data_IF_307442725166
#
_entry.id   IF_307442725166
#
_cell.length_a   1.000
_cell.length_b   1.000
_cell.length_c   1.000
_cell.angle_alpha   90.00
_cell.angle_beta   90.00
_cell.angle_gamma   90.00
#
_symmetry.space_group_name_H-M   'P 1'
#
loop_
_entity.id
_entity.type
_entity.pdbx_description
1 polymer ?
#
# COMPACT_ATOMS: atom_id res chain seq x y z
N UNK A 1 44.92 -26.72 -18.29
CA UNK A 1 44.70 -25.86 -16.97
C UNK A 1 43.52 -26.55 -16.32
N UNK A 2 43.47 -26.63 -14.85
CA UNK A 2 42.74 -27.46 -13.87
C UNK A 2 41.54 -26.18 -13.48
N UNK A 3 40.07 -26.87 -13.28
CA UNK A 3 39.17 -26.02 -12.58
C UNK A 3 39.36 -26.10 -10.97
N UNK A 4 39.07 -25.18 -10.53
CA UNK A 4 37.95 -26.19 -9.33
C UNK A 4 36.95 -25.90 -9.50
N UNK A 5 36.38 -26.86 -8.52
CA UNK A 5 34.59 -27.53 -8.90
C UNK A 5 34.09 -26.78 -8.10
N UNK A 6 34.69 -26.78 -6.52
CA UNK A 6 33.90 -25.85 -5.42
C UNK A 6 33.40 -24.30 -5.86
N UNK A 7 34.56 -23.73 -6.43
CA UNK A 7 34.44 -22.77 -7.28
C UNK A 7 33.53 -22.21 -8.25
N UNK A 8 33.30 -23.27 -9.38
CA UNK A 8 32.60 -23.00 -10.27
C UNK A 8 31.37 -23.12 -9.62
N UNK A 9 31.18 -24.39 -9.07
CA UNK A 9 29.84 -24.50 -8.17
C UNK A 9 28.92 -23.11 -7.38
N UNK A 10 29.83 -22.84 -6.58
CA UNK A 10 29.78 -21.35 -5.84
C UNK A 10 29.35 -20.14 -6.72
N UNK A 11 30.42 -19.98 -7.90
CA UNK A 11 29.79 -19.10 -8.95
C UNK A 11 28.72 -19.31 -9.56
N UNK A 12 28.47 -20.27 -9.90
CA UNK A 12 26.97 -20.92 -10.52
C UNK A 12 25.55 -20.85 -9.78
N UNK A 13 25.52 -21.16 -8.60
CA UNK A 13 24.36 -21.20 -7.07
C UNK A 13 24.44 -19.32 -7.19
N UNK A 14 25.66 -18.51 -7.07
CA UNK A 14 25.46 -17.47 -6.45
C UNK A 14 25.00 -16.64 -7.71
N UNK A 15 24.79 -16.73 -9.11
CA UNK A 15 24.23 -15.99 -10.32
C UNK A 15 22.39 -17.15 -10.41
N UNK A 16 22.21 -17.69 -9.40
CA UNK A 16 20.77 -18.38 -9.71
C UNK A 16 20.61 -19.60 -11.17
N UNK A 17 21.62 -19.67 -11.45
CA UNK A 17 22.24 -20.83 -12.65
C UNK A 17 21.61 -22.20 -11.97
N UNK A 18 20.65 -22.95 -12.68
CA UNK A 18 20.61 -24.19 -13.47
C UNK A 18 21.97 -24.79 -14.24
N UNK A 19 22.15 -26.21 -13.70
CA UNK A 19 23.08 -26.28 -15.15
C UNK A 19 22.89 -26.34 -16.32
N UNK A 20 21.25 -26.54 -16.74
CA UNK A 20 20.76 -26.60 -18.18
C UNK A 20 20.48 -24.94 -18.56
N UNK A 21 20.61 -23.57 -17.65
CA UNK A 21 20.87 -22.15 -17.95
C UNK A 21 22.09 -21.97 -18.50
N UNK A 22 23.08 -22.43 -17.13
CA UNK A 22 24.42 -21.96 -17.76
C UNK A 22 25.25 -23.04 -18.88
N UNK A 23 24.66 -23.86 -19.31
CA UNK A 23 24.81 -24.51 -20.68
C UNK A 23 24.06 -24.00 -21.53
N UNK A 24 22.99 -23.40 -21.49
CA UNK A 24 22.68 -22.17 -22.51
C UNK A 24 23.22 -20.77 -22.95
N UNK A 25 23.53 -20.31 -21.25
CA UNK A 25 24.26 -19.06 -21.35
C UNK A 25 25.83 -18.93 -22.09
N UNK A 26 26.45 -19.85 -21.78
CA UNK A 26 27.75 -20.97 -22.99
C UNK A 26 27.10 -20.85 -24.40
N UNK A 27 26.40 -21.29 -24.70
CA UNK A 27 25.64 -21.63 -25.85
C UNK A 27 25.86 -20.50 -26.43
N UNK A 28 24.86 -19.43 -26.24
CA UNK A 28 24.82 -18.25 -26.48
C UNK A 28 25.99 -17.07 -26.94
N UNK A 29 27.01 -17.90 -25.44
CA UNK A 29 28.42 -16.77 -25.92
C UNK A 29 29.22 -17.31 -27.02
N UNK A 30 29.40 -18.52 -27.12
CA UNK A 30 30.67 -19.19 -28.19
C UNK A 30 30.16 -20.64 -28.38
N UNK A 31 29.38 -20.69 -29.66
CA UNK A 31 28.96 -22.05 -30.12
C UNK A 31 30.09 -22.98 -30.56
N UNK A 32 30.34 -24.76 -29.94
CA UNK A 32 29.03 -25.15 -29.67
C UNK A 32 28.50 -25.07 -28.56
N UNK A 33 28.92 -23.97 -27.60
CA UNK A 33 28.66 -24.12 -26.18
C UNK A 33 29.05 -25.22 -25.46
N UNK A 34 28.77 -25.50 -23.80
CA UNK A 34 29.14 -26.63 -22.74
C UNK A 34 27.41 -27.21 -22.69
N UNK A 35 28.00 -28.53 -22.49
CA UNK A 35 26.84 -29.49 -22.47
C UNK A 35 26.81 -29.49 -21.08
N UNK A 36 25.51 -29.81 -20.31
CA UNK A 36 24.79 -29.83 -19.14
C UNK A 36 26.01 -31.22 -18.41
N UNK A 37 25.81 -32.05 -19.52
CA UNK A 37 26.61 -33.09 -18.65
C UNK A 37 27.99 -33.01 -18.23
N UNK A 38 28.92 -32.31 -19.30
CA UNK A 38 30.07 -31.69 -19.05
C UNK A 38 29.73 -30.74 -17.57
N UNK A 39 29.14 -29.72 -17.52
CA UNK A 39 29.54 -28.85 -16.56
C UNK A 39 29.06 -29.62 -15.46
N UNK A 40 28.44 -30.55 -15.52
CA UNK A 40 28.06 -31.59 -13.98
C UNK A 40 28.93 -32.39 -13.80
N UNK A 41 30.03 -32.66 -14.52
CA UNK A 41 31.04 -33.68 -14.48
C UNK A 41 32.21 -32.60 -14.06
N UNK A 42 32.32 -31.61 -14.49
CA UNK A 42 33.87 -30.62 -13.72
C UNK A 42 33.01 -30.17 -12.46
N UNK A 43 31.82 -30.22 -12.51
CA UNK A 43 31.56 -29.76 -10.75
C UNK A 43 31.75 -31.28 -9.85
N UNK A 44 32.07 -32.04 -10.13
CA UNK A 44 32.14 -32.96 -9.76
C UNK A 44 33.88 -33.09 -8.78
N UNK A 45 33.67 -33.61 -7.83
CA UNK A 45 34.67 -33.48 -7.16
C UNK A 45 35.69 -34.58 -7.80
N UNK A 46 35.46 -35.77 -7.89
CA UNK A 46 36.31 -36.40 -8.52
C UNK A 46 36.61 -36.75 -9.57
N UNK A 47 36.55 -35.38 -10.19
CA UNK A 47 37.67 -34.56 -11.79
C UNK A 47 38.04 -33.38 -11.11
N UNK A 48 38.50 -33.19 -9.95
CA UNK A 48 39.15 -32.02 -9.22
C UNK A 48 40.97 -32.01 -10.29
N UNK A 49 41.59 -33.31 -10.57
CA UNK A 49 42.87 -32.90 -11.29
C UNK A 49 42.94 -33.63 -12.59
N UNK A 50 41.46 -33.51 -13.63
CA UNK A 50 41.72 -33.33 -14.76
C UNK A 50 41.98 -32.19 -15.72
N UNK A 51 42.65 -31.97 -16.53
CA UNK A 51 43.19 -31.46 -17.55
C UNK A 51 41.55 -31.10 -18.64
N UNK A 52 41.24 -29.54 -18.52
CA UNK A 52 40.19 -29.07 -19.43
C UNK A 52 40.51 -28.42 -20.18
N UNK A 53 40.62 -27.92 -21.57
CA UNK A 53 40.76 -27.62 -22.76
C UNK A 53 40.43 -25.99 -22.41
N UNK A 54 41.44 -24.89 -22.85
CA UNK A 54 41.12 -23.64 -22.61
C UNK A 54 40.29 -23.03 -23.00
N UNK A 55 39.83 -23.60 -24.37
CA UNK A 55 38.47 -22.74 -24.63
C UNK A 55 37.08 -23.00 -23.92
N UNK A 56 37.31 -24.09 -22.80
CA UNK A 56 36.41 -24.42 -22.19
C UNK A 56 35.98 -23.12 -20.95
N UNK A 57 37.19 -23.44 -20.49
CA UNK A 57 37.51 -22.10 -19.07
C UNK A 57 37.08 -20.96 -19.81
N UNK A 58 37.47 -20.30 -20.96
CA UNK A 58 37.07 -18.98 -21.03
C UNK A 58 35.37 -19.04 -21.56
N UNK A 59 35.07 -19.97 -22.46
CA UNK A 59 33.32 -19.74 -22.24
C UNK A 59 32.36 -20.36 -21.26
N UNK A 60 33.08 -20.67 -19.79
CA UNK A 60 32.17 -20.74 -18.72
C UNK A 60 32.76 -19.45 -18.05
N UNK A 61 33.99 -19.03 -17.93
CA UNK A 61 34.38 -17.44 -17.60
C UNK A 61 33.58 -16.88 -18.02
N UNK A 62 33.84 -16.65 -19.18
CA UNK A 62 32.33 -15.62 -19.68
C UNK A 62 30.93 -15.40 -19.35
N UNK A 63 30.93 -17.16 -19.21
CA UNK A 63 29.10 -17.14 -19.05
C UNK A 63 28.65 -16.67 -17.99
N UNK A 64 29.57 -16.53 -16.36
CA UNK A 64 29.82 -16.07 -15.61
C UNK A 64 30.43 -15.00 -15.49
N UNK A 65 30.57 -14.11 -16.60
CA UNK A 65 31.14 -12.86 -16.63
C UNK A 65 32.37 -12.74 -15.19
N UNK A 66 33.34 -13.67 -15.26
CA UNK A 66 34.51 -13.62 -14.62
C UNK A 66 35.58 -13.97 -15.13
N UNK A 67 36.82 -13.30 -14.74
CA UNK A 67 38.04 -13.73 -15.77
C UNK A 67 38.63 -15.45 -15.72
N UNK A 68 39.32 -15.95 -16.45
CA UNK A 68 39.55 -17.56 -16.67
C UNK A 68 40.06 -17.93 -15.30
N UNK A 69 41.01 -16.69 -15.02
CA UNK A 69 42.18 -17.01 -13.56
C UNK A 69 41.57 -17.47 -12.48
N UNK A 70 39.79 -16.72 -12.29
CA UNK A 70 39.40 -17.19 -11.50
C UNK A 70 38.93 -18.44 -11.29
N UNK A 71 38.53 -19.37 -12.28
CA UNK A 71 37.79 -20.27 -12.49
C UNK A 71 38.57 -22.05 -12.05
N UNK A 72 40.38 -20.95 -12.55
CA UNK A 72 40.99 -22.12 -12.18
C UNK A 72 42.00 -21.87 -10.87
N UNK A 73 41.72 -21.15 -9.80
CA UNK A 73 41.99 -20.65 -8.38
C UNK A 73 43.80 -19.54 -8.59
N UNK A 74 43.79 -19.41 -9.41
CA UNK A 74 44.98 -18.31 -10.00
C UNK A 74 44.72 -16.98 -9.70
N UNK A 75 44.08 -16.62 -9.86
CA UNK A 75 43.26 -15.31 -9.74
C UNK A 75 42.14 -15.88 -8.36
N UNK A 76 42.22 -14.87 -7.24
CA UNK A 76 41.32 -15.14 -6.08
C UNK A 76 40.05 -14.31 -6.75
N UNK A 77 38.66 -15.00 -6.41
CA UNK A 77 37.51 -14.81 -6.84
C UNK A 77 36.88 -13.60 -6.77
N UNK A 78 36.32 -12.53 -7.49
CA UNK A 78 36.10 -10.94 -7.37
C UNK A 78 35.62 -11.01 -6.29
N UNK A 79 36.15 -10.24 -5.54
CA UNK A 79 35.61 -9.44 -4.52
C UNK A 79 34.14 -9.17 -4.72
N UNK A 80 32.78 -10.15 -4.08
CA UNK A 80 31.53 -9.88 -4.48
C UNK A 80 31.12 -8.57 -4.11
N UNK A 81 30.74 -7.51 -4.98
CA UNK A 81 29.94 -6.28 -5.20
C UNK A 81 28.35 -6.60 -4.52
N UNK A 82 28.18 -7.93 -4.59
CA UNK A 82 27.59 -8.74 -3.94
C UNK A 82 27.23 -9.50 -2.83
N UNK A 83 28.24 -9.46 -2.17
CA UNK A 83 27.17 -9.42 -0.32
C UNK A 83 26.29 -8.10 -0.65
N UNK A 84 25.27 -8.45 -0.30
CA UNK A 84 24.20 -6.96 0.02
C UNK A 84 24.98 -6.06 0.89
N UNK A 85 25.40 -5.07 0.27
CA UNK A 85 26.31 -4.35 0.69
C UNK A 85 25.64 -4.17 2.10
N UNK A 86 26.65 -5.03 3.37
CA UNK A 86 26.13 -4.30 4.37
C UNK A 86 25.76 -2.87 4.65
N UNK A 87 25.08 -2.67 4.30
CA UNK A 87 24.66 -0.89 4.05
C UNK A 87 24.44 -0.57 5.72
N UNK A 88 24.96 -0.06 6.81
CA UNK A 88 25.04 -0.22 8.40
C UNK A 88 23.82 0.64 8.06
N UNK A 89 23.38 1.20 7.09
CA UNK A 89 22.06 2.74 7.17
C UNK A 89 20.88 2.15 6.58
N UNK A 90 20.76 0.83 6.41
CA UNK A 90 19.38 0.56 5.93
C UNK A 90 19.35 -0.87 6.49
N UNK A 91 18.16 -0.62 7.26
CA UNK A 91 17.21 -1.57 8.04
C UNK A 91 15.98 -2.19 7.35
N UNK A 92 15.86 -3.60 7.60
CA UNK A 92 14.61 -3.95 6.79
C UNK A 92 13.42 -3.92 7.62
N UNK A 93 12.19 -3.25 6.84
CA UNK A 93 11.08 -3.14 7.66
C UNK A 93 9.61 -4.40 7.13
N UNK A 94 9.52 -4.95 7.51
CA UNK A 94 8.30 -6.33 7.75
C UNK A 94 6.76 -5.46 8.02
N UNK A 95 6.35 -5.13 7.36
CA UNK A 95 4.99 -4.93 7.68
C UNK A 95 3.86 -5.23 6.85
N UNK A 96 2.35 -5.69 7.06
CA UNK A 96 1.45 -5.84 6.27
C UNK A 96 0.78 -4.64 5.48
N UNK A 97 0.72 -4.65 4.16
CA UNK A 97 0.08 -3.38 3.43
C UNK A 97 -1.35 -3.77 3.00
N UNK A 98 -2.49 -3.08 3.22
CA UNK A 98 -3.62 -3.61 2.93
C UNK A 98 -3.38 -3.07 0.93
N UNK A 99 -3.90 -4.28 0.21
CA UNK A 99 -3.18 -4.19 -1.12
C UNK A 99 -3.54 -2.76 -1.86
N UNK A 100 -5.24 -1.80 -1.62
CA UNK A 100 -5.16 -0.50 -2.19
C UNK A 100 -4.05 0.15 -1.64
N UNK A 101 -3.34 -0.05 -0.98
CA UNK A 101 -2.09 0.86 0.22
C UNK A 101 -0.41 0.45 -1.08
N UNK A 102 -0.88 -0.84 -1.71
CA UNK A 102 -0.04 -1.37 -2.38
C UNK A 102 0.12 -0.80 -3.78
N UNK A 103 -1.63 -0.65 -3.94
CA UNK A 103 -1.99 -0.23 -5.61
C UNK A 103 -1.43 1.42 -5.77
N UNK A 104 -1.51 2.13 -4.53
CA UNK A 104 -1.34 3.62 -4.23
C UNK A 104 0.26 4.20 -4.76
N UNK A 105 1.57 2.75 -3.82
CA UNK A 105 2.72 2.91 -4.54
C UNK A 105 3.23 2.69 -5.96
N UNK A 106 2.33 1.73 -6.43
CA UNK A 106 2.54 1.53 -7.80
C UNK A 106 2.30 2.66 -8.86
N UNK A 107 1.17 3.08 -8.68
CA UNK A 107 0.43 4.25 -9.13
C UNK A 107 1.49 5.43 -8.72
N UNK A 108 1.93 6.05 -7.58
CA UNK A 108 2.76 7.22 -7.24
C UNK A 108 4.24 6.47 -8.26
N UNK A 109 4.77 5.32 -7.80
CA UNK A 109 5.82 4.93 -9.02
C UNK A 109 5.57 5.49 -10.33
N UNK A 110 4.94 5.08 -11.02
CA UNK A 110 4.42 5.00 -12.41
C UNK A 110 3.94 6.78 -12.53
N UNK A 111 3.39 7.07 -12.08
CA UNK A 111 3.28 8.96 -12.02
C UNK A 111 4.48 9.85 -12.09
N UNK A 112 4.90 9.57 -10.41
CA UNK A 112 6.02 10.59 -9.96
C UNK A 112 7.58 9.60 -10.32
N UNK A 113 7.77 8.52 -10.81
CA UNK A 113 9.18 7.47 -10.78
C UNK A 113 9.98 7.47 -9.43
N UNK A 114 8.34 7.51 -8.26
CA UNK A 114 9.22 7.44 -6.88
C UNK A 114 9.02 6.24 -6.09
N UNK A 115 10.00 5.69 -5.97
CA UNK A 115 9.89 4.04 -4.91
C UNK A 115 9.30 4.16 -3.73
N UNK A 116 8.35 2.89 -3.62
CA UNK A 116 7.75 2.87 -2.33
C UNK A 116 8.77 2.74 -0.70
N UNK A 117 10.38 2.24 -0.98
CA UNK A 117 11.34 2.39 -0.28
C UNK A 117 11.13 3.84 -0.06
N UNK A 118 11.50 5.03 -1.16
CA UNK A 118 11.89 6.48 -1.15
C UNK A 118 10.31 7.33 0.13
N UNK A 119 9.21 6.12 -0.09
CA UNK A 119 8.18 6.89 0.26
C UNK A 119 8.38 6.39 1.79
N UNK A 120 8.78 5.29 2.05
CA UNK A 120 8.45 4.58 3.42
C UNK A 120 9.52 5.67 4.53
N UNK A 121 10.48 5.79 3.74
CA UNK A 121 11.81 6.37 4.28
C UNK A 121 11.20 8.32 4.63
N UNK A 122 10.48 8.53 3.52
CA UNK A 122 10.35 10.03 3.89
C UNK A 122 8.77 10.39 4.77
N UNK A 123 8.33 9.32 4.85
CA UNK A 123 6.74 8.93 5.71
C UNK A 123 6.71 9.83 6.78
N UNK A 124 8.00 9.56 8.06
CA UNK A 124 7.69 10.06 8.77
C UNK A 124 7.57 11.59 8.81
N UNK A 125 8.53 12.18 7.94
CA UNK A 125 8.53 13.79 7.86
C UNK A 125 7.24 14.18 7.05
N UNK A 126 6.88 13.48 6.23
CA UNK A 126 5.33 14.15 5.83
C UNK A 126 4.07 14.19 6.55
N UNK A 127 4.35 12.97 7.74
CA UNK A 127 3.02 12.71 8.53
C UNK A 127 3.59 13.87 9.67
N UNK A 128 4.64 13.86 10.56
CA UNK A 128 4.99 15.21 10.90
C UNK A 128 4.79 16.40 10.69
N UNK A 129 4.69 16.76 9.35
CA UNK A 129 4.22 18.15 8.21
C UNK A 129 2.97 18.47 8.68
N UNK A 130 2.55 17.37 7.76
CA UNK A 130 0.52 17.69 8.11
C UNK A 130 -0.15 17.09 9.59
N UNK A 131 0.90 16.42 10.07
CA UNK A 131 0.48 16.67 11.76
C UNK A 131 0.63 18.07 12.68
N UNK A 132 1.46 18.79 12.40
CA UNK A 132 1.88 19.87 12.80
C UNK A 132 1.09 21.19 12.16
N UNK A 133 0.86 20.83 10.44
CA UNK A 133 -0.07 21.56 9.86
C UNK A 133 -1.22 21.26 10.05
N UNK A 134 -2.14 20.64 10.33
CA UNK A 134 -3.46 19.82 10.95
C UNK A 134 -3.60 21.15 12.06
N UNK A 135 -2.54 20.75 13.10
CA UNK A 135 -2.86 21.48 14.70
C UNK A 135 -2.73 23.12 14.57
N UNK A 136 -1.85 23.51 13.92
CA UNK A 136 -1.74 25.30 13.43
C UNK A 136 -3.18 25.04 12.98
N UNK A 137 -3.76 24.50 11.77
CA UNK A 137 -4.63 24.53 10.90
C UNK A 137 -5.92 25.01 11.97
N UNK A 138 -6.19 24.21 12.71
CA UNK A 138 -7.16 24.29 13.94
C UNK A 138 -7.15 25.31 15.00
N UNK A 139 -5.72 25.57 15.40
CA UNK A 139 -5.76 26.50 16.15
C UNK A 139 -6.09 28.16 15.53
N UNK A 140 -5.79 28.04 14.10
CA UNK A 140 -6.25 29.19 13.42
C UNK A 140 -7.85 29.22 13.48
N UNK A 141 -8.74 28.30 13.05
CA UNK A 141 -10.22 27.53 13.00
C UNK A 141 -10.96 28.19 14.11
N UNK A 142 -10.16 27.43 15.32
CA UNK A 142 -10.21 28.06 16.55
C UNK A 142 -10.29 29.53 17.03
N UNK A 143 -9.78 30.48 16.91
CA UNK A 143 -9.60 31.92 17.04
C UNK A 143 -10.85 32.96 15.55
N UNK A 144 -11.09 32.01 14.82
CA UNK A 144 -11.96 32.68 13.74
C UNK A 144 -13.44 32.13 14.80
N UNK A 145 -13.26 30.98 15.11
CA UNK A 145 -14.92 30.96 16.09
C UNK A 145 -15.10 31.86 16.91
N UNK A 146 -13.77 32.04 18.26
CA UNK A 146 -14.30 32.93 19.01
C UNK A 146 -14.48 34.56 18.76
N UNK A 147 -13.33 34.71 17.38
CA UNK A 147 -13.65 36.17 17.18
C UNK A 147 -14.66 36.46 16.63
N UNK A 148 -15.46 34.88 15.87
CA UNK A 148 -16.89 35.28 15.44
C UNK A 148 -18.08 35.23 16.28
N UNK A 149 -17.94 34.73 17.59
CA UNK A 149 -18.77 34.38 19.16
C UNK A 149 -18.68 35.83 19.73
N UNK A 150 -17.49 36.11 19.77
CA UNK A 150 -17.75 37.46 20.79
C UNK A 150 -18.23 38.78 19.75
N UNK A 151 -18.29 38.45 18.54
CA UNK A 151 -19.14 39.31 17.63
C UNK A 151 -20.65 39.26 17.49
N UNK A 152 -21.08 37.83 18.10
CA UNK A 152 -22.10 37.20 18.24
C UNK A 152 -22.99 38.13 19.49
N UNK A 153 -22.22 38.05 20.28
CA UNK A 153 -22.42 38.26 21.86
C UNK A 153 -22.67 39.90 21.95
N UNK A 154 -21.95 40.90 21.01
CA UNK A 154 -21.95 42.41 20.74
C UNK A 154 -23.57 42.59 20.22
N UNK A 155 -23.91 41.44 19.20
CA UNK A 155 -25.22 42.39 18.65
C UNK A 155 -25.97 41.96 20.15
N UNK A 156 -26.26 43.70 20.54
CA UNK A 156 -27.06 43.34 21.53
C UNK A 156 -28.72 43.39 21.43
N UNK A 157 -29.29 42.84 22.31
CA UNK A 157 -30.99 42.51 22.57
C UNK A 157 -31.15 41.53 21.56
N UNK A 158 -31.04 40.65 20.55
CA UNK A 158 -31.37 39.73 20.25
C UNK A 158 -31.82 38.52 20.38
N UNK A 159 -30.88 38.22 21.65
CA UNK A 159 -30.55 36.25 22.35
C UNK A 159 -29.93 36.34 23.66
N UNK A 160 -30.93 37.26 24.69
CA UNK A 160 -30.84 37.44 25.99
C UNK A 160 -31.27 36.34 26.88
N UNK A 161 -32.64 35.44 25.98
CA UNK A 161 -33.07 34.00 26.85
C UNK A 161 -32.17 32.83 26.50
N UNK A 162 -31.21 32.37 24.83
CA UNK A 162 -30.75 31.78 24.29
C UNK A 162 -28.94 31.45 24.61
N UNK A 163 -29.02 32.63 25.36
CA UNK A 163 -27.57 32.84 25.20
C UNK A 163 -26.50 32.65 26.19
N UNK A 164 -27.23 32.15 27.42
CA UNK A 164 -26.40 31.05 28.24
C UNK A 164 -26.08 29.97 28.11
N UNK A 165 -26.72 29.04 27.69
CA UNK A 165 -27.20 27.62 27.38
C UNK A 165 -25.93 27.47 25.85
N UNK A 166 -26.04 28.97 25.37
CA UNK A 166 -24.79 28.48 23.81
C UNK A 166 -23.86 28.91 24.43
N UNK A 167 -23.51 29.63 25.09
CA UNK A 167 -22.38 30.31 25.88
C UNK A 167 -21.55 29.10 27.00
N UNK A 168 -22.12 28.25 27.57
CA UNK A 168 -21.85 27.11 28.31
C UNK A 168 -21.32 25.78 26.94
N UNK A 169 -21.75 25.61 26.32
CA UNK A 169 -21.34 24.87 24.83
C UNK A 169 -20.16 25.82 24.02
N UNK A 170 -20.19 26.60 23.82
CA UNK A 170 -19.19 26.93 23.31
C UNK A 170 -17.85 27.16 24.13
N UNK A 171 -18.08 27.76 25.24
CA UNK A 171 -17.15 27.61 26.57
C UNK A 171 -16.64 25.93 26.43
N UNK A 172 -17.79 25.04 26.55
CA UNK A 172 -16.56 23.63 26.47
C UNK A 172 -16.62 23.01 25.27
N UNK A 173 -17.15 23.37 24.54
CA UNK A 173 -16.54 23.23 22.85
C UNK A 173 -15.14 23.33 22.81
N UNK A 174 -15.21 25.06 22.98
CA UNK A 174 -13.94 25.06 22.76
C UNK A 174 -12.70 25.01 23.41
N UNK A 175 -13.07 24.61 25.05
CA UNK A 175 -12.27 24.25 25.94
C UNK A 175 -11.85 22.71 25.60
N UNK A 176 -12.53 22.32 25.17
CA UNK A 176 -11.79 20.46 24.91
C UNK A 176 -11.25 20.82 23.60
N UNK A 177 -11.53 21.43 22.55
CA UNK A 177 -10.30 21.92 21.24
C UNK A 177 -9.19 22.46 21.72
N UNK A 178 -9.35 23.35 22.23
CA UNK A 178 -7.97 23.67 23.05
C UNK A 178 -7.20 22.51 23.89
N UNK A 179 -7.57 22.10 24.48
CA UNK A 179 -7.27 20.86 25.22
C UNK A 179 -6.66 19.52 23.84
N UNK A 180 -7.35 19.48 23.41
CA UNK A 180 -7.08 18.56 22.09
C UNK A 180 -6.18 18.71 21.30
N UNK A 181 -5.47 19.71 21.30
CA UNK A 181 -4.70 20.68 20.40
C UNK A 181 -3.27 20.95 20.86
N UNK A 182 -3.52 21.02 22.64
CA UNK A 182 -2.50 21.11 22.96
C UNK A 182 -1.61 19.83 23.82
N UNK A 183 -2.97 18.57 23.26
CA UNK A 183 -2.28 17.33 23.69
C UNK A 183 -1.63 16.59 22.39
N UNK A 184 -1.70 17.63 21.21
CA UNK A 184 -1.58 16.95 19.90
C UNK A 184 -2.14 15.77 19.67
N UNK A 185 -3.51 16.07 19.85
CA UNK A 185 -4.55 14.80 19.73
C UNK A 185 -5.06 15.11 18.60
N UNK A 186 -4.41 14.50 17.20
CA UNK A 186 -4.92 14.06 15.56
C UNK A 186 -6.19 14.18 15.82
N UNK A 187 -6.93 12.97 16.37
CA UNK A 187 -7.84 12.06 15.75
C UNK A 187 -9.02 12.72 16.60
N UNK A 188 -9.05 13.46 17.31
CA UNK A 188 -9.64 13.93 18.15
C UNK A 188 -10.68 13.48 19.27
N UNK A 189 -9.34 12.05 20.23
CA UNK A 189 -9.94 11.25 20.89
C UNK A 189 -10.20 11.70 22.18
N UNK A 190 -9.44 13.10 21.87
CA UNK A 190 -10.00 13.69 23.39
C UNK A 190 -10.84 14.58 23.27
N UNK A 191 -11.74 15.02 22.42
CA UNK A 191 -12.73 15.61 22.29
C UNK A 191 -14.21 14.82 23.41
N UNK A 192 -14.77 15.74 24.23
CA UNK A 192 -15.59 15.22 25.15
C UNK A 192 -16.50 14.13 24.61
N UNK A 193 -17.23 13.33 24.83
CA UNK A 193 -18.01 12.31 24.63
C UNK A 193 -19.57 12.80 24.63
N UNK A 194 -19.74 13.72 25.72
CA UNK A 194 -20.33 14.04 26.20
C UNK A 194 -20.99 15.19 25.96
N UNK A 195 -20.48 16.01 25.17
CA UNK A 195 -20.98 17.63 25.01
C UNK A 195 -22.43 17.67 23.67
N UNK A 196 -23.17 18.44 25.06
CA UNK A 196 -24.69 18.47 24.18
C UNK A 196 -25.60 17.83 23.96
N UNK A 197 -25.25 16.59 24.65
CA UNK A 197 -26.02 14.89 24.59
C UNK A 197 -25.91 14.67 22.93
N UNK A 198 -25.34 14.75 21.98
CA UNK A 198 -25.02 14.26 20.61
C UNK A 198 -23.33 13.98 20.94
N UNK A 199 -22.72 12.74 20.90
CA UNK A 199 -21.66 12.33 21.05
C UNK A 199 -20.56 12.48 20.40
N UNK A 200 -19.68 13.20 20.32
CA UNK A 200 -18.71 13.49 18.95
C UNK A 200 -18.02 12.12 18.49
N UNK A 201 -18.67 12.04 17.18
CA UNK A 201 -18.49 10.79 16.49
C UNK A 201 -16.99 10.76 15.68
N UNK A 202 -15.92 10.51 16.53
CA UNK A 202 -14.25 10.65 15.87
C UNK A 202 -14.00 9.77 14.96
N UNK A 203 -15.34 8.72 14.37
CA UNK A 203 -15.34 8.26 13.61
C UNK A 203 -15.37 8.79 11.94
N UNK A 204 -16.75 10.08 12.28
CA UNK A 204 -17.04 11.17 11.59
C UNK A 204 -16.40 12.22 10.82
N UNK A 205 -16.28 12.86 12.49
CA UNK A 205 -15.79 14.34 12.51
C UNK A 205 -14.15 14.04 12.87
N UNK A 206 -13.46 12.72 12.01
CA UNK A 206 -12.13 13.30 12.59
C UNK A 206 -11.01 14.81 12.05
N UNK A 207 -10.99 15.63 13.14
CA UNK A 207 -10.46 16.67 12.53
C UNK A 207 -9.01 16.93 11.67
N UNK A 208 -8.38 15.65 11.81
CA UNK A 208 -7.10 15.57 10.74
C UNK A 208 -7.65 15.28 9.65
N UNK A 209 -8.48 14.00 9.56
CA UNK A 209 -9.48 13.93 8.08
C UNK A 209 -10.02 15.29 7.64
N UNK A 210 -10.49 15.66 8.17
CA UNK A 210 -11.42 17.25 7.59
C UNK A 210 -9.73 18.15 7.05
N UNK A 211 -8.73 18.32 7.96
CA UNK A 211 -7.71 19.42 7.25
C UNK A 211 -7.51 18.43 6.23
N UNK A 212 -7.14 16.96 6.29
CA UNK A 212 -6.34 16.33 4.70
C UNK A 212 -7.06 16.52 3.71
N UNK A 213 -8.32 16.58 3.81
CA UNK A 213 -9.30 16.80 2.73
C UNK A 213 -9.32 18.36 1.88
N UNK A 214 -9.38 19.15 3.01
CA UNK A 214 -9.21 20.59 2.89
C UNK A 214 -8.02 20.86 1.71
N UNK A 215 -6.79 20.29 2.30
CA UNK A 215 -5.52 19.97 1.75
C UNK A 215 -6.09 19.60 0.40
N UNK A 216 -6.53 17.94 0.14
CA UNK A 216 -6.24 17.77 -1.01
C UNK A 216 -7.46 18.89 -1.88
N UNK A 217 -8.56 19.40 -1.27
CA UNK A 217 -9.50 20.12 -2.19
C UNK A 217 -8.85 21.70 -2.73
N UNK A 218 -7.74 22.03 -2.10
CA UNK A 218 -6.44 23.81 -1.98
C UNK A 218 -6.04 23.25 -3.17
N UNK A 219 -5.60 21.63 -3.24
CA UNK A 219 -4.27 21.89 -4.41
C UNK A 219 -5.20 21.51 -5.89
N UNK A 220 -7.05 21.06 -5.75
CA UNK A 220 -7.57 21.25 -7.19
C UNK A 220 -6.74 20.48 -8.32
N UNK A 221 -6.37 18.89 -7.96
CA UNK A 221 -5.81 18.09 -8.90
C UNK A 221 -6.53 16.92 -8.96
N UNK A 222 -8.13 16.78 -9.89
CA UNK A 222 -8.81 16.17 -9.91
C UNK A 222 -8.28 14.71 -10.26
N UNK A 223 -8.51 13.51 -9.74
CA UNK A 223 -7.97 11.94 -10.52
C UNK A 223 -6.55 11.94 -9.84
N UNK A 224 -6.06 12.82 -8.84
CA UNK A 224 -4.46 12.37 -8.37
C UNK A 224 -4.72 12.34 -6.96
N UNK A 225 -5.17 12.82 -6.01
CA UNK A 225 -5.70 12.87 -4.93
C UNK A 225 -6.98 13.20 -4.09
N UNK A 226 -7.91 12.03 -3.57
CA UNK A 226 -9.33 12.13 -3.72
C UNK A 226 -9.21 11.78 -2.31
N UNK A 227 -9.76 12.45 -1.15
CA UNK A 227 -10.55 11.91 0.04
C UNK A 227 -11.93 12.42 0.37
N UNK A 228 -12.19 11.13 0.88
CA UNK A 228 -13.59 10.48 1.23
C UNK A 228 -14.22 11.72 1.74
N UNK A 229 -15.54 12.07 1.37
CA UNK A 229 -16.23 13.09 2.45
C UNK A 229 -17.15 11.82 3.86
N UNK A 230 -17.02 10.45 3.26
CA UNK A 230 -17.75 9.47 4.32
C UNK A 230 -16.93 9.41 5.88
N UNK A 231 -17.80 8.69 6.45
CA UNK A 231 -17.78 8.16 7.58
C UNK A 231 -16.45 7.19 7.82
N UNK A 232 -15.22 7.15 8.69
CA UNK A 232 -14.20 6.50 8.47
C UNK A 232 -14.44 5.10 8.49
N UNK A 233 -14.51 4.03 8.06
CA UNK A 233 -14.64 3.10 7.60
C UNK A 233 -14.98 1.96 9.17
N UNK A 234 -15.95 1.94 9.81
CA UNK A 234 -16.85 1.55 11.09
C UNK A 234 -16.09 -0.02 11.19
N UNK A 235 -15.10 -0.72 10.28
CA UNK A 235 -14.74 -1.66 9.74
C UNK A 235 -13.34 -1.80 9.78
N UNK A 236 -12.71 -0.60 9.37
CA UNK A 236 -11.48 -0.63 9.37
C UNK A 236 -10.95 0.24 11.14
N UNK A 237 -9.44 -1.32 11.05
CA UNK A 237 -8.93 -0.70 12.22
C UNK A 237 -7.96 0.16 12.32
N UNK A 238 -7.93 1.01 11.41
CA UNK A 238 -7.08 2.54 10.85
C UNK A 238 -8.23 3.52 11.00
N UNK A 239 -7.69 4.46 11.35
CA UNK A 239 -8.33 5.82 12.33
C UNK A 239 -7.98 6.64 10.88
N UNK A 240 -7.90 6.31 9.35
CA UNK A 240 -7.18 6.96 8.10
C UNK A 240 -8.59 7.27 7.79
N UNK A 241 -9.05 8.33 6.30
CA UNK A 241 -10.08 7.99 5.86
C UNK A 241 -10.17 7.22 4.67
N UNK A 242 -11.46 7.19 3.89
CA UNK A 242 -10.95 6.16 2.68
C UNK A 242 -10.57 7.71 1.66
N UNK A 243 -9.20 7.13 0.80
CA UNK A 243 -8.71 7.47 -0.22
C UNK A 243 -8.44 7.15 -1.28
N UNK A 244 -8.32 8.48 -2.10
CA UNK A 244 -8.07 7.49 -3.81
C UNK A 244 -6.58 7.97 -4.21
N UNK A 245 -5.86 7.51 -5.30
CA UNK A 245 -4.37 8.21 -5.41
C UNK A 245 -4.81 7.77 -7.00
N UNK A 246 -4.20 8.63 -7.58
CA UNK A 246 -4.39 8.55 -9.33
C UNK A 246 -5.16 7.85 -9.19
N UNK A 247 -6.46 7.88 -9.26
CA UNK A 247 -7.89 7.58 -9.72
C UNK A 247 -7.90 7.36 -11.54
N UNK A 248 -7.70 8.43 -12.07
CA UNK A 248 -7.96 8.80 -13.37
C UNK A 248 -6.38 7.88 -13.97
N UNK A 249 -5.71 7.62 -13.98
CA UNK A 249 -4.50 6.54 -13.98
C UNK A 249 -4.80 5.23 -14.03
N UNK A 250 -5.98 4.93 -12.72
CA UNK A 250 -6.27 3.85 -12.83
C UNK A 250 -7.45 3.37 -13.37
N UNK A 251 -8.19 4.37 -13.95
CA UNK A 251 -9.29 4.58 -14.92
C UNK A 251 -9.08 3.89 -16.11
N UNK A 252 -7.83 4.29 -16.75
CA UNK A 252 -7.19 4.86 -18.25
C UNK A 252 -6.35 3.01 -17.89
N UNK A 253 -5.69 2.37 -17.22
CA UNK A 253 -5.39 1.37 -17.27
C UNK A 253 -6.61 0.10 -17.07
N UNK A 254 -7.46 0.41 -16.38
CA UNK A 254 -8.70 -0.44 -16.34
C UNK A 254 -9.71 -0.20 -17.70
N UNK A 255 -9.29 0.68 -18.15
CA UNK A 255 -10.40 1.22 -19.53
C UNK A 255 -11.69 1.35 -19.02
N UNK A 256 -12.02 2.09 -18.14
CA UNK A 256 -13.29 2.27 -17.35
C UNK A 256 -13.70 1.08 -16.96
N UNK A 257 -13.51 0.23 -16.91
CA UNK A 257 -13.94 -0.97 -16.31
C UNK A 257 -14.37 -1.22 -14.63
N UNK A 258 -15.24 -1.31 -14.21
CA UNK A 258 -15.01 -1.04 -12.62
C UNK A 258 -14.93 -2.29 -12.12
N UNK A 259 -14.85 -3.52 -12.51
CA UNK A 259 -14.45 -4.71 -12.24
C UNK A 259 -13.13 -4.83 -12.26
N UNK A 260 -12.28 -4.44 -14.01
CA UNK A 260 -10.86 -4.22 -13.96
C UNK A 260 -10.32 -3.82 -12.72
N UNK A 261 -10.59 -2.27 -12.28
CA UNK A 261 -10.16 -1.33 -11.38
C UNK A 261 -10.57 -2.12 -9.99
N UNK A 262 -11.35 -2.87 -9.49
CA UNK A 262 -11.44 -3.76 -8.37
C UNK A 262 -10.79 -4.59 -8.10
N UNK A 263 -10.46 -5.18 -8.96
CA UNK A 263 -9.03 -6.50 -9.48
C UNK A 263 -8.04 -6.10 -8.82
N UNK A 264 -7.68 -4.55 -8.89
CA UNK A 264 -6.45 -3.87 -8.71
C UNK A 264 -6.53 -3.40 -7.33
N UNK A 265 -7.21 -2.90 -7.12
CA UNK A 265 -7.59 -2.32 -5.55
C UNK A 265 -7.61 -3.45 -4.53
N UNK A 266 -8.63 -4.73 -4.43
CA UNK A 266 -8.53 -5.42 -3.49
C UNK A 266 -7.35 -6.53 -3.94
N UNK A 267 -6.69 -6.18 -4.90
CA UNK A 267 -4.87 -7.02 -5.25
C UNK A 267 -5.49 -8.54 -5.83
N UNK A 268 -5.89 -8.77 -6.55
CA UNK A 268 -5.86 -9.82 -7.22
C UNK A 268 -5.57 -10.02 -8.32
N UNK A 269 -5.22 -8.73 -8.87
CA UNK A 269 -4.17 -8.27 -9.84
C UNK A 269 -3.06 -7.58 -9.46
N UNK A 270 -2.14 -7.43 -9.62
CA UNK A 270 -1.02 -6.13 -9.60
C UNK A 270 -0.75 -5.61 -10.93
N UNK A 271 -0.19 -4.35 -10.95
CA UNK A 271 0.24 -3.82 -11.98
C UNK A 271 1.69 -4.40 -12.55
N UNK A 272 2.55 -4.78 -11.89
CA UNK A 272 4.28 -5.67 -12.15
C UNK A 272 2.94 -7.10 -12.70
N UNK A 273 2.39 -7.37 -12.54
CA UNK A 273 1.87 -8.72 -12.87
C UNK A 273 0.93 -8.81 -14.83
N UNK A 274 0.56 -7.62 -14.97
CA UNK A 274 0.01 -7.16 -16.34
C UNK A 274 1.62 -7.32 -17.27
N UNK A 275 1.19 -8.22 -18.33
CA UNK A 275 1.94 -8.41 -19.64
C UNK A 275 2.82 -6.72 -20.56
N UNK A 276 4.04 -6.65 -20.58
CA UNK A 276 4.51 -5.35 -21.49
C UNK A 276 3.23 -5.12 -22.07
N UNK A 277 2.84 -6.01 -23.30
CA UNK A 277 2.34 -6.41 -24.09
C UNK A 277 1.14 -5.98 -24.29
N UNK A 278 0.43 -5.96 -22.97
CA UNK A 278 -1.25 -5.38 -22.57
C UNK A 278 -0.93 -4.15 -22.18
N UNK A 279 0.44 -3.48 -21.87
CA UNK A 279 0.37 -1.72 -20.86
C UNK A 279 0.10 -0.90 -22.33
N UNK A 280 0.09 -1.50 -23.52
CA UNK A 280 0.30 -0.53 -24.44
C UNK A 280 -0.96 -0.07 -24.69
N UNK A 281 -1.31 1.12 -25.38
CA UNK A 281 -2.64 1.89 -26.11
C UNK A 281 -3.60 1.37 -26.06
N UNK A 282 -2.89 0.71 -27.82
CA UNK A 282 -4.08 -0.62 -28.50
C UNK A 282 -4.37 -1.48 -28.30
N UNK A 283 -3.67 -1.64 -26.09
CA UNK A 283 -4.53 -3.39 -25.82
C UNK A 283 -5.21 -3.07 -24.60
N UNK A 284 -5.83 -1.49 -24.13
CA UNK A 284 -6.85 -1.57 -23.24
C UNK A 284 -8.00 -2.38 -22.80
N UNK A 285 -8.47 -2.76 -23.96
CA UNK A 285 -9.53 -3.43 -23.95
C UNK A 285 -9.22 -4.74 -23.44
N UNK A 286 -8.41 -5.62 -24.52
CA UNK A 286 -7.48 -7.13 -23.85
C UNK A 286 -7.10 -6.75 -22.05
N UNK A 287 -6.13 -5.39 -21.86
CA UNK A 287 -5.74 -5.67 -20.39
C UNK A 287 -7.05 -5.44 -19.18
N UNK A 288 -8.10 -5.00 -19.66
CA UNK A 288 -9.10 -4.86 -19.24
C UNK A 288 -10.05 -6.41 -18.42
N UNK A 289 -10.11 -7.15 -19.50
CA UNK A 289 -10.76 -8.49 -19.86
C UNK A 289 -9.97 -9.10 -18.91
N UNK A 290 -8.42 -9.04 -19.14
CA UNK A 290 -7.68 -9.76 -18.84
C UNK A 290 -7.48 -9.58 -17.04
N UNK A 291 -7.68 -8.69 -16.52
CA UNK A 291 -7.74 -8.10 -14.99
C UNK A 291 -9.30 -8.14 -14.79
N UNK A 292 -10.54 -8.07 -15.54
CA UNK A 292 -11.78 -9.01 -14.92
C UNK A 292 -11.45 -10.49 -14.28
N UNK A 293 -10.65 -10.89 -15.38
CA UNK A 293 -10.84 -12.27 -15.46
C UNK A 293 -9.46 -12.76 -14.19
N UNK A 294 -9.21 -12.25 -13.47
CA UNK A 294 -8.60 -12.49 -12.11
C UNK A 294 -9.75 -11.73 -10.92
N UNK A 295 -10.55 -11.28 -11.08
CA UNK A 295 -11.83 -11.39 -10.13
C UNK A 295 -12.25 -12.75 -10.02
N UNK A 296 -12.44 -13.53 -8.56
CA UNK A 296 -13.09 -14.54 -8.58
C UNK A 296 -15.23 -14.45 -8.47
N UNK A 297 -15.24 -15.55 -8.91
CA UNK A 297 -17.20 -15.60 -9.40
C UNK A 297 -17.51 -15.28 -8.18
N UNK A 298 -16.86 -15.90 -6.89
CA UNK A 298 -17.63 -15.41 -5.85
C UNK A 298 -18.49 -14.42 -5.39
N UNK A 299 -17.22 -13.18 -6.09
CA UNK A 299 -17.76 -11.54 -6.07
C UNK A 299 -18.82 -10.87 -6.48
N UNK A 300 -19.20 -11.68 -7.58
CA UNK A 300 -20.68 -11.66 -8.40
C UNK A 300 -21.90 -11.93 -7.84
N UNK A 301 -21.85 -12.76 -7.18
CA UNK A 301 -22.84 -13.28 -6.32
C UNK A 301 -22.83 -12.33 -5.03
N UNK A 302 -21.69 -11.54 -5.04
CA UNK A 302 -21.99 -10.40 -3.71
C UNK A 302 -22.53 -9.16 -3.52
N UNK A 303 -23.00 -9.16 -5.00
CA UNK A 303 -24.02 -7.31 -4.66
C UNK A 303 -24.89 -7.37 -3.67
N UNK A 304 -24.71 -7.92 -2.89
CA UNK A 304 -26.00 -8.40 -1.86
C UNK A 304 -25.57 -8.12 -0.60
N UNK A 305 -24.25 -8.01 -0.16
CA UNK A 305 -23.40 -7.08 1.04
C UNK A 305 -22.77 -7.94 1.64
N UNK A 306 -22.15 -9.02 1.63
CA UNK A 306 -21.31 -10.37 2.38
C UNK A 306 -19.83 -9.98 1.91
N UNK A 307 -19.36 -9.02 0.96
CA UNK A 307 -17.38 -8.87 0.84
C UNK A 307 -17.51 -7.90 2.28
N UNK A 308 -19.00 -7.16 3.06
CA UNK A 308 -18.58 -6.51 4.14
C UNK A 308 -18.42 -7.97 5.16
N UNK A 309 -19.04 -8.72 5.23
CA UNK A 309 -18.32 -9.97 6.39
C UNK A 309 -17.51 -10.69 5.83
N UNK A 310 -16.93 -10.78 4.66
CA UNK A 310 -15.37 -11.62 4.28
C UNK A 310 -14.40 -10.80 5.11
N UNK A 311 -14.89 -9.50 4.50
CA UNK A 311 -13.84 -8.49 5.26
C UNK A 311 -13.65 -8.34 6.70
N UNK A 312 -14.70 -8.06 7.38
CA UNK A 312 -14.97 -8.44 8.79
C UNK A 312 -13.97 -10.00 9.31
N UNK A 313 -14.63 -10.91 8.71
CA UNK A 313 -14.12 -12.56 9.08
C UNK A 313 -12.56 -12.39 9.10
N UNK A 314 -11.88 -11.30 8.45
CA UNK A 314 -9.98 -11.26 7.96
C UNK A 314 -9.35 -11.00 9.01
N UNK A 315 -10.01 -9.84 10.06
CA UNK A 315 -9.53 -9.74 11.05
C UNK A 315 -9.98 -10.30 12.18
N UNK A 316 -8.50 -10.58 12.74
CA UNK A 316 -8.55 -11.26 14.27
C UNK A 316 -9.11 -10.64 15.32
N UNK A 317 -9.61 -11.23 16.71
CA UNK A 317 -9.59 -10.34 17.55
C UNK A 317 -11.56 -10.41 18.21
N UNK A 318 -11.75 -9.95 19.53
CA UNK A 318 -13.25 -9.85 20.12
C UNK A 318 -14.18 -8.98 19.05
N UNK A 319 -13.50 -8.42 18.47
CA UNK A 319 -14.50 -7.54 17.41
C UNK A 319 -15.52 -8.34 16.44
N UNK A 320 -15.09 -9.18 16.23
CA UNK A 320 -15.86 -10.61 15.13
C UNK A 320 -17.21 -10.47 16.32
N UNK A 321 -17.70 -10.20 17.74
CA UNK A 321 -18.58 -10.54 18.75
C UNK A 321 -19.64 -9.49 18.21
N UNK A 322 -19.42 -8.25 18.66
CA UNK A 322 -20.26 -7.39 18.19
C UNK A 322 -20.56 -6.77 16.58
N UNK A 323 -20.11 -7.27 16.06
CA UNK A 323 -20.34 -7.15 14.51
C UNK A 323 -21.59 -8.00 14.07
N UNK A 324 -21.35 -9.00 14.53
CA UNK A 324 -22.13 -10.74 14.45
C UNK A 324 -23.77 -10.46 15.52
N UNK A 325 -23.57 -9.42 16.37
CA UNK A 325 -24.98 -9.31 17.22
C UNK A 325 -25.82 -8.60 16.67
N UNK A 326 -24.73 -7.14 15.78
CA UNK A 326 -25.62 -5.78 15.09
C UNK A 326 -26.32 -6.34 13.72
N UNK A 327 -25.88 -7.21 12.63
CA UNK A 327 -26.36 -8.12 12.10
C UNK A 327 -27.69 -8.86 11.92
N UNK A 328 -27.63 -9.59 13.03
CA UNK A 328 -29.07 -10.37 13.30
C UNK A 328 -29.76 -9.54 13.37
N UNK A 329 -29.59 -8.26 14.47
CA UNK A 329 -30.90 -7.51 15.25
C UNK A 329 -31.61 -6.80 13.63
N UNK A 330 -30.52 -6.45 12.47
CA UNK A 330 -31.21 -6.09 11.27
C UNK A 330 -31.82 -6.95 10.92
N UNK A 331 -31.06 -8.00 10.98
CA UNK A 331 -32.21 -9.25 10.18
C UNK A 331 -33.89 -9.45 10.43
N UNK A 332 -33.63 -9.27 11.75
CA UNK A 332 -34.88 -9.78 12.55
C UNK A 332 -36.04 -8.28 12.37
N UNK A 333 -35.66 -7.12 12.11
CA UNK A 333 -36.56 -5.91 11.81
C UNK A 333 -37.10 -6.28 10.45
N UNK A 334 -36.29 -6.71 9.51
CA UNK A 334 -37.05 -6.92 7.59
C UNK A 334 -37.32 -7.98 7.87
N UNK A 335 -37.48 -9.50 8.75
CA UNK A 335 -38.80 -9.92 8.14
C UNK A 335 -40.37 -9.50 9.02
N UNK A 336 -39.95 -8.67 10.41
CA UNK A 336 -41.16 -8.33 10.87
C UNK A 336 -41.71 -7.45 10.15
N UNK A 337 -41.52 -6.82 9.27
CA UNK A 337 -42.21 -5.62 7.88
C UNK A 337 -43.01 -6.66 6.62
N UNK A 338 -42.83 -7.59 6.74
CA UNK A 338 -42.77 -8.49 5.81
C UNK A 338 -44.09 -9.21 6.14
N UNK A 339 -44.67 -9.48 7.25
CA UNK A 339 -45.58 -10.05 7.71
C UNK A 339 -46.84 -9.48 7.80
N UNK A 340 -47.10 -8.15 8.21
CA UNK A 340 -48.29 -7.78 8.06
C UNK A 340 -49.70 -7.15 7.08
N UNK A 341 -49.03 -7.29 4.97
CA UNK A 341 -49.48 -6.62 4.27
C UNK A 341 -50.32 -8.11 3.61
N UNK A 342 -51.42 -9.24 4.31
CA UNK A 342 -52.32 -9.70 4.37
C UNK A 342 -53.12 -10.28 5.24
N UNK A 343 -54.13 -9.25 5.28
CA UNK A 343 -55.60 -9.35 5.67
C UNK A 343 -56.71 -8.44 5.33
#
# INVERSE_FOLDING_TARGET
MKIDPDLLRSLRKKQNLSLVKLAEKTRRVNPPGITEKTIQRLESTSQQNKTVREHTIESLAKALSVEPGVLTGELPPPESDDTPAYNPDRVQIGAQVAPKTRLAYDLIKRRYGVNATDIINMAPLFFTLLAEGSLAWRCKKLKEVKEAYDHLIQIDGFWSGGSAYLQHGMDEGVGGEEESIDKADLFGEHLDDDFMGAPFDSSKNNPFTYYLRKLANELDIPGVVDVDDGVLSIASNFKFPHYDICSEELDHIANGSPDAKKALEIGFARLSEIRDELMSEDASEERAKWLEEKLPDILEQDKEGVIAEFIATSLQGDEKRDILLKADSQKTDSETEKGENHE
#
